data_IF_387034415290
#
_entry.id   IF_387034415290
#
_cell.length_a   1.000
_cell.length_b   1.000
_cell.length_c   1.000
_cell.angle_alpha   90.00
_cell.angle_beta   90.00
_cell.angle_gamma   90.00
#
_symmetry.space_group_name_H-M   'P 1'
#
loop_
_entity.id
_entity.type
_entity.pdbx_description
1 polymer ?
#
# COMPACT_ATOMS: atom_id res chain seq x y z
N UNK A 1 -23.12 23.46 21.90
CA UNK A 1 -22.26 23.57 20.59
C UNK A 1 -20.88 23.74 20.70
N UNK A 2 -19.87 22.98 21.11
CA UNK A 2 -18.64 23.26 20.95
C UNK A 2 -18.13 23.84 19.74
N UNK A 3 -17.29 25.15 19.88
CA UNK A 3 -16.90 25.49 18.29
C UNK A 3 -15.95 24.38 17.44
N UNK A 4 -16.81 24.41 15.94
CA UNK A 4 -16.30 23.63 15.24
C UNK A 4 -14.76 24.23 14.97
N UNK A 5 -13.88 23.69 15.68
CA UNK A 5 -12.58 24.32 15.26
C UNK A 5 -12.17 24.03 13.65
N UNK A 6 -12.01 24.78 12.82
CA UNK A 6 -11.73 24.20 11.10
C UNK A 6 -10.28 23.61 11.69
N UNK A 7 -10.05 22.93 10.59
CA UNK A 7 -9.31 22.09 10.56
C UNK A 7 -8.15 23.11 10.14
N UNK A 8 -6.56 22.59 10.75
CA UNK A 8 -5.56 23.47 10.67
C UNK A 8 -5.17 23.08 8.53
N UNK A 9 -4.67 24.42 8.74
CA UNK A 9 -4.75 24.08 6.76
C UNK A 9 -3.65 23.37 6.29
N UNK A 10 -2.32 23.34 7.43
CA UNK A 10 -1.53 22.23 7.35
C UNK A 10 -1.75 20.97 7.72
N UNK A 11 -2.89 20.67 8.48
CA UNK A 11 -3.00 18.94 9.05
C UNK A 11 -3.06 17.89 7.44
N UNK A 12 -3.74 18.56 6.20
CA UNK A 12 -3.91 16.88 5.19
C UNK A 12 -2.25 17.15 4.68
N UNK A 13 -1.36 18.46 4.44
CA UNK A 13 0.15 18.50 3.95
C UNK A 13 0.80 17.89 4.68
N UNK A 14 0.35 18.11 6.24
CA UNK A 14 1.57 16.76 6.72
C UNK A 14 0.93 15.57 6.97
N UNK A 15 -0.25 14.88 6.88
CA UNK A 15 -0.65 13.46 7.08
C UNK A 15 -0.11 13.02 5.69
N UNK A 16 -0.41 13.70 4.57
CA UNK A 16 -0.19 13.41 2.97
C UNK A 16 1.32 13.13 3.24
N UNK A 17 2.50 13.98 3.46
CA UNK A 17 3.94 13.54 3.16
C UNK A 17 4.05 12.33 4.23
N UNK A 18 3.77 12.56 5.56
CA UNK A 18 3.92 11.67 6.32
C UNK A 18 3.47 10.62 5.67
N UNK A 19 2.39 9.99 5.23
CA UNK A 19 2.10 8.93 4.40
C UNK A 19 2.69 8.36 3.18
N UNK A 20 2.99 9.35 2.66
CA UNK A 20 4.19 9.38 1.80
C UNK A 20 5.93 8.89 1.73
N UNK A 21 6.03 9.59 3.29
CA UNK A 21 7.49 9.05 3.50
C UNK A 21 7.64 7.39 4.06
N UNK A 22 6.27 7.25 4.59
CA UNK A 22 6.55 5.39 5.35
C UNK A 22 6.08 4.99 4.06
N UNK A 23 5.34 5.25 2.94
CA UNK A 23 5.08 3.97 2.10
C UNK A 23 6.29 4.12 1.07
N UNK A 24 7.36 5.10 0.96
CA UNK A 24 8.26 5.15 -0.06
C UNK A 24 9.23 4.32 0.88
N UNK A 25 9.94 4.22 1.87
CA UNK A 25 10.34 3.77 2.73
C UNK A 25 10.13 2.12 2.92
N UNK A 26 8.43 1.93 2.74
CA UNK A 26 8.64 0.31 2.57
C UNK A 26 9.13 -0.13 1.53
N UNK A 27 8.76 0.80 0.09
CA UNK A 27 8.96 0.69 -1.59
C UNK A 27 10.23 0.16 -1.74
N UNK A 28 11.08 1.26 -1.28
CA UNK A 28 12.49 1.72 -1.35
C UNK A 28 13.41 0.13 -1.59
N UNK A 29 12.69 -0.90 -0.36
CA UNK A 29 13.60 -1.69 -0.33
C UNK A 29 13.69 -3.09 -1.27
N UNK A 30 12.79 -2.70 -2.04
CA UNK A 30 12.99 -4.02 -3.13
C UNK A 30 13.97 -3.88 -4.21
N UNK A 31 14.16 -2.69 -4.94
CA UNK A 31 15.38 -2.32 -5.92
C UNK A 31 16.91 -2.62 -4.91
N UNK A 32 16.97 -2.48 -3.81
CA UNK A 32 18.26 -2.43 -2.91
C UNK A 32 18.41 -3.85 -2.47
N UNK A 33 17.43 -4.92 -2.72
CA UNK A 33 17.94 -6.19 -2.99
C UNK A 33 19.06 -6.43 -3.27
N UNK A 34 19.33 -6.81 -4.66
CA UNK A 34 20.71 -7.35 -4.93
C UNK A 34 22.16 -6.59 -4.85
N UNK A 35 21.84 -5.02 -4.32
CA UNK A 35 23.22 -4.50 -4.04
C UNK A 35 22.97 -4.89 -2.35
N UNK A 36 22.14 -5.21 -0.99
CA UNK A 36 22.07 -5.19 -0.11
C UNK A 36 23.00 -6.86 0.13
N UNK A 37 22.62 -7.94 -0.84
CA UNK A 37 23.20 -9.22 -1.18
C UNK A 37 24.86 -9.07 -1.24
N UNK A 38 25.34 -8.61 -1.91
CA UNK A 38 26.20 -7.81 -1.79
C UNK A 38 27.54 -7.22 -0.88
N UNK A 39 26.39 -6.03 -0.36
CA UNK A 39 27.59 -5.19 0.59
C UNK A 39 27.34 -6.46 2.25
N UNK A 40 26.49 -7.38 2.13
CA UNK A 40 26.59 -7.89 3.11
C UNK A 40 26.96 -9.69 2.84
N UNK A 41 27.60 -9.73 1.54
CA UNK A 41 28.19 -11.04 1.53
C UNK A 41 27.18 -12.09 1.32
N UNK A 42 25.97 -12.07 1.28
CA UNK A 42 25.04 -13.12 1.46
C UNK A 42 23.93 -13.39 0.62
N UNK A 43 23.60 -14.34 0.30
CA UNK A 43 22.12 -14.86 -0.83
C UNK A 43 21.08 -13.62 -0.55
N UNK A 44 20.87 -13.50 -2.24
CA UNK A 44 19.46 -12.59 -2.69
C UNK A 44 17.88 -12.71 -1.66
N UNK A 45 17.61 -14.19 -1.60
CA UNK A 45 16.88 -14.59 -0.33
C UNK A 45 16.88 -13.97 0.83
N UNK A 46 17.91 -13.97 1.58
CA UNK A 46 18.26 -13.39 2.89
C UNK A 46 17.86 -12.06 3.44
N UNK A 47 18.46 -11.23 1.91
CA UNK A 47 17.99 -10.08 2.35
C UNK A 47 16.51 -9.77 1.82
N UNK A 48 15.78 -10.57 0.82
CA UNK A 48 14.95 -10.33 0.45
C UNK A 48 13.70 -10.40 1.46
N UNK A 49 13.93 -11.19 2.24
CA UNK A 49 13.24 -11.33 3.79
C UNK A 49 12.98 -9.74 4.54
N UNK A 50 13.69 -8.98 4.63
CA UNK A 50 13.27 -7.75 4.63
C UNK A 50 12.16 -6.94 4.18
N UNK A 51 11.97 -7.30 3.14
CA UNK A 51 10.08 -6.83 2.74
C UNK A 51 8.87 -7.45 3.13
N UNK A 52 8.96 -9.01 3.42
CA UNK A 52 7.68 -9.54 4.40
C UNK A 52 8.04 -8.85 5.80
N UNK A 53 9.75 -8.60 6.40
CA UNK A 53 9.82 -8.49 7.39
C UNK A 53 9.48 -7.26 7.93
N UNK A 54 9.05 -6.16 7.33
CA UNK A 54 8.58 -4.83 7.38
C UNK A 54 6.69 -5.38 7.12
N UNK A 55 6.58 -5.94 5.96
CA UNK A 55 5.02 -5.81 5.83
C UNK A 55 3.98 -6.61 6.12
N UNK A 56 4.26 -7.74 6.72
CA UNK A 56 3.48 -8.65 7.80
C UNK A 56 3.37 -8.19 9.21
N UNK A 57 4.42 -7.29 9.44
CA UNK A 57 3.69 -6.85 11.26
C UNK A 57 3.28 -5.59 10.45
N UNK A 58 3.37 -4.95 9.72
CA UNK A 58 3.08 -3.72 9.84
C UNK A 58 1.15 -3.65 9.03
N UNK A 59 0.91 -4.69 8.42
CA UNK A 59 -0.53 -5.54 8.20
C UNK A 59 -1.37 -5.82 9.89
N UNK A 60 -0.47 -6.50 10.49
CA UNK A 60 -0.74 -6.80 11.80
C UNK A 60 -1.07 -5.52 12.91
N UNK A 61 -0.18 -4.86 13.01
CA UNK A 61 -0.14 -3.93 13.75
C UNK A 61 -0.95 -2.99 13.79
N UNK A 62 -1.46 -2.86 12.35
CA UNK A 62 -2.56 -1.84 11.74
C UNK A 62 -4.33 -2.00 12.34
N UNK A 63 -4.52 -3.60 12.84
CA UNK A 63 -5.35 -4.03 13.83
C UNK A 63 -5.24 -3.18 14.96
N UNK A 64 -4.31 -3.28 15.39
CA UNK A 64 -3.83 -2.19 17.07
C UNK A 64 -4.31 -0.79 17.22
N UNK A 65 -3.44 -0.15 15.92
CA UNK A 65 -3.40 0.67 16.02
C UNK A 65 -5.08 2.10 15.88
N UNK A 66 -5.77 1.33 15.40
CA UNK A 66 -7.25 1.56 15.25
C UNK A 66 -7.92 1.99 16.66
N UNK A 67 -8.13 0.80 17.36
CA UNK A 67 -8.51 0.76 18.68
C UNK A 67 -7.64 1.29 19.90
N UNK A 68 -6.47 1.68 19.79
CA UNK A 68 -5.65 2.15 20.99
C UNK A 68 -5.87 4.00 19.77
N UNK A 69 -6.00 4.13 19.14
CA UNK A 69 -6.00 5.73 18.84
C UNK A 69 -7.74 6.10 19.34
N UNK A 70 -8.61 5.15 19.17
CA UNK A 70 -10.11 5.64 19.71
C UNK A 70 -9.33 5.87 21.51
N UNK A 71 -8.92 5.08 22.27
CA UNK A 71 -8.39 5.61 24.06
C UNK A 71 -7.75 6.48 24.42
N UNK A 72 -6.69 6.55 23.42
CA UNK A 72 -5.62 7.09 23.95
C UNK A 72 -5.96 8.99 23.02
N UNK A 73 -6.44 9.05 21.97
CA UNK A 73 -6.73 10.21 20.80
C UNK A 73 -5.57 9.99 19.88
N UNK A 74 -6.33 10.70 18.40
CA UNK A 74 -5.70 10.45 16.87
C UNK A 74 -4.27 10.69 16.94
N UNK A 75 -4.27 12.24 17.57
CA UNK A 75 -2.98 13.17 17.47
C UNK A 75 -1.38 12.55 18.23
N UNK A 76 -1.85 11.63 19.37
CA UNK A 76 -0.81 11.36 20.71
C UNK A 76 -0.50 10.17 19.21
N UNK A 77 -1.24 8.97 19.13
CA UNK A 77 -1.17 7.87 18.36
C UNK A 77 -0.37 8.16 17.07
N UNK A 78 -0.54 9.24 16.26
CA UNK A 78 -0.13 9.20 14.58
C UNK A 78 1.20 9.85 15.29
N UNK A 79 1.56 10.56 16.42
CA UNK A 79 3.07 10.98 16.59
C UNK A 79 3.76 9.99 16.93
N UNK A 80 3.15 9.24 18.06
CA UNK A 80 3.72 8.17 18.58
C UNK A 80 4.50 7.37 17.55
N UNK A 81 3.58 6.82 16.48
CA UNK A 81 3.48 6.24 15.16
C UNK A 81 5.02 6.86 14.94
N UNK A 82 5.34 8.65 14.29
CA UNK A 82 5.85 9.06 13.48
C UNK A 82 7.03 8.89 14.06
N UNK A 83 7.31 9.19 15.51
CA UNK A 83 8.37 8.70 16.24
C UNK A 83 8.99 7.47 16.47
N UNK A 84 8.30 6.35 16.39
CA UNK A 84 8.92 5.03 16.19
C UNK A 84 9.71 4.55 15.42
N UNK A 85 8.44 5.34 14.10
CA UNK A 85 9.34 4.83 12.96
C UNK A 85 10.37 5.89 12.37
N UNK A 86 10.60 6.66 12.81
CA UNK A 86 11.98 7.61 12.48
C UNK A 86 12.74 7.30 13.69
N UNK A 87 13.27 7.04 14.87
CA UNK A 87 13.76 6.32 15.37
C UNK A 87 14.20 4.47 14.98
N UNK A 88 13.19 3.68 14.64
CA UNK A 88 13.62 2.37 13.95
C UNK A 88 13.92 2.73 13.10
N UNK A 89 13.96 3.71 12.02
CA UNK A 89 14.15 4.05 10.19
C UNK A 89 15.58 4.12 10.12
N UNK A 90 16.03 4.84 11.31
CA UNK A 90 17.39 5.48 11.61
C UNK A 90 18.04 4.24 11.93
N UNK A 91 17.63 3.27 12.81
CA UNK A 91 18.28 2.23 13.68
C UNK A 91 18.58 1.01 12.47
N UNK A 92 18.06 1.10 11.74
CA UNK A 92 17.70 0.62 10.38
C UNK A 92 19.34 0.54 9.91
N UNK A 93 20.01 1.92 9.90
CA UNK A 93 20.91 2.05 8.80
C UNK A 93 22.03 1.71 9.64
N UNK A 94 21.95 1.47 11.19
CA UNK A 94 23.32 0.80 11.46
C UNK A 94 23.19 -0.52 11.57
N UNK A 95 22.34 -1.25 10.91
CA UNK A 95 22.53 -3.00 10.60
C UNK A 95 23.82 -3.47 9.99
N UNK A 96 24.56 -4.25 10.24
CA UNK A 96 25.80 -5.06 10.17
C UNK A 96 25.63 -6.24 9.05
N UNK A 97 24.48 -6.28 9.58
CA UNK A 97 24.26 -7.60 9.69
C UNK A 97 22.36 -8.11 8.75
N UNK A 98 22.42 -8.77 7.77
CA UNK A 98 21.12 -9.11 7.18
C UNK A 98 20.15 -9.61 8.53
N UNK A 99 20.61 -10.45 9.51
CA UNK A 99 19.62 -10.72 10.64
C UNK A 99 19.40 -8.71 10.95
N UNK A 100 20.28 -8.42 11.34
CA UNK A 100 20.09 -7.02 12.32
C UNK A 100 18.92 -6.27 11.12
N UNK A 101 19.17 -6.08 10.09
CA UNK A 101 18.60 -5.80 8.92
C UNK A 101 17.07 -5.98 8.79
N UNK A 102 16.77 -7.39 9.03
CA UNK A 102 15.22 -7.83 9.34
C UNK A 102 14.99 -7.27 10.81
N UNK A 103 15.29 -7.77 11.59
CA UNK A 103 14.82 -7.34 12.70
C UNK A 103 14.53 -5.95 13.00
N UNK A 104 15.79 -5.00 12.25
CA UNK A 104 15.25 -3.77 12.58
C UNK A 104 14.08 -3.22 11.32
N UNK A 105 13.96 -3.66 10.24
CA UNK A 105 13.14 -3.89 9.60
C UNK A 105 11.57 -4.02 9.51
N UNK A 106 11.26 -5.32 10.57
CA UNK A 106 10.31 -5.97 11.64
C UNK A 106 9.59 -4.71 12.48
N UNK A 107 10.79 -4.19 13.41
CA UNK A 107 10.22 -3.43 14.08
C UNK A 107 9.71 -1.71 13.55
N UNK A 108 9.89 -1.46 13.04
CA UNK A 108 10.23 -0.41 12.07
C UNK A 108 8.72 -0.42 11.50
N UNK A 109 8.12 -1.60 10.78
CA UNK A 109 7.01 -2.25 10.35
C UNK A 109 5.76 -1.30 11.30
N UNK A 110 5.87 -2.24 12.44
CA UNK A 110 4.82 -2.17 13.44
C UNK A 110 5.11 -0.82 13.62
N UNK A 111 5.92 -0.24 14.17
CA UNK A 111 5.93 1.46 14.33
C UNK A 111 5.44 2.68 13.41
N UNK A 112 5.52 2.18 11.61
CA UNK A 112 5.14 2.92 10.82
C UNK A 112 3.43 2.75 10.78
N UNK A 113 2.81 1.54 10.61
CA UNK A 113 1.29 1.05 10.72
C UNK A 113 0.23 2.06 11.30
N UNK A 114 0.81 2.86 12.27
CA UNK A 114 -0.40 3.70 12.32
C UNK A 114 -0.34 4.72 11.77
N UNK A 115 0.60 5.70 10.93
CA UNK A 115 0.23 6.58 10.13
C UNK A 115 -0.75 6.47 9.23
N UNK A 116 -0.82 5.77 8.25
CA UNK A 116 -1.98 5.76 7.25
C UNK A 116 -3.16 5.54 7.68
N UNK A 117 -3.75 4.62 8.65
CA UNK A 117 -5.04 4.02 9.05
C UNK A 117 -5.65 5.54 10.03
N UNK A 118 -4.94 5.79 10.68
CA UNK A 118 -5.26 6.96 11.69
C UNK A 118 -5.60 8.47 10.90
N UNK A 119 -4.42 8.24 9.98
CA UNK A 119 -4.77 9.74 8.76
C UNK A 119 -6.03 9.34 7.99
N UNK A 120 -6.41 8.47 7.37
CA UNK A 120 -7.50 8.50 6.85
C UNK A 120 -9.04 8.35 8.05
N UNK A 121 -8.93 7.61 9.38
CA UNK A 121 -9.62 8.19 10.32
C UNK A 121 -9.96 9.27 10.76
N UNK A 122 -8.41 10.35 10.59
CA UNK A 122 -8.69 11.95 11.63
C UNK A 122 -9.57 12.59 9.69
N UNK A 123 -8.95 12.33 8.52
CA UNK A 123 -9.86 13.03 7.53
C UNK A 123 -11.57 12.99 7.67
N UNK A 124 -11.65 11.15 8.36
CA UNK A 124 -13.55 11.05 8.47
C UNK A 124 -13.87 11.85 9.71
N UNK A 125 -13.01 11.96 10.72
CA UNK A 125 -13.65 12.53 11.92
C UNK A 125 -13.72 14.86 11.65
N UNK A 126 -12.51 14.97 11.23
CA UNK A 126 -12.80 16.79 11.32
C UNK A 126 -12.93 17.31 10.02
N UNK A 127 -12.95 16.28 8.01
CA UNK A 127 -13.31 17.00 6.98
C UNK A 127 -14.92 16.68 6.78
N UNK A 128 -15.25 17.78 6.48
CA UNK A 128 -16.65 17.83 6.01
C UNK A 128 -17.41 17.21 5.20
N UNK A 129 -18.03 15.97 5.05
CA UNK A 129 -18.45 15.27 3.90
C UNK A 129 -18.22 15.77 2.55
N UNK A 130 -19.02 16.52 2.42
CA UNK A 130 -19.07 17.04 0.72
C UNK A 130 -17.18 17.15 0.42
N UNK A 131 -16.71 17.30 1.23
CA UNK A 131 -14.97 17.57 0.61
C UNK A 131 -14.25 16.71 1.29
N UNK A 132 -14.40 15.83 1.83
CA UNK A 132 -13.64 14.06 2.17
C UNK A 132 -13.26 13.56 1.13
N UNK A 133 -13.81 13.53 0.06
CA UNK A 133 -13.92 12.56 -1.37
C UNK A 133 -12.22 13.48 -1.44
N UNK A 134 -11.97 14.92 -1.87
CA UNK A 134 -10.77 15.50 -2.30
C UNK A 134 -9.41 15.14 -1.45
N UNK A 135 -9.64 15.31 0.15
CA UNK A 135 -8.75 14.98 0.87
C UNK A 135 -8.30 14.05 1.00
N UNK A 136 -9.42 12.63 0.88
CA UNK A 136 -8.86 11.14 0.54
C UNK A 136 -8.33 11.05 -0.65
N UNK A 137 -8.66 11.54 -1.88
CA UNK A 137 -7.65 11.56 -2.70
C UNK A 137 -6.49 12.17 -2.69
N UNK A 138 -6.08 12.87 -1.87
CA UNK A 138 -4.56 13.71 -1.60
C UNK A 138 -4.05 12.60 -1.19
N UNK A 139 -4.77 11.81 0.05
CA UNK A 139 -4.26 10.74 1.18
C UNK A 139 -3.49 9.87 -0.21
N UNK A 140 -4.49 8.90 -0.83
CA UNK A 140 -4.25 8.01 -1.47
C UNK A 140 -3.01 8.11 -2.84
N UNK A 141 -3.46 9.68 -3.42
CA UNK A 141 -2.09 10.12 -4.35
C UNK A 141 -1.10 9.90 -3.37
N UNK A 142 -0.83 10.24 -2.52
CA UNK A 142 0.25 10.54 -1.05
C UNK A 142 1.15 9.14 -1.20
N UNK A 143 0.15 8.06 -1.20
CA UNK A 143 0.29 6.57 -1.32
C UNK A 143 1.27 5.52 -2.45
N UNK A 144 -0.06 6.67 -3.75
CA UNK A 144 0.56 5.67 -4.95
C UNK A 144 1.95 6.19 -5.17
N UNK A 145 2.37 8.10 -5.28
CA UNK A 145 3.39 8.58 -5.22
C UNK A 145 4.34 7.83 -4.12
N UNK A 146 3.92 7.77 -3.28
CA UNK A 146 5.45 7.25 -2.66
C UNK A 146 5.67 5.65 -2.66
N UNK A 147 4.84 4.85 -3.10
CA UNK A 147 5.31 3.24 -3.64
C UNK A 147 6.08 3.79 -5.30
N UNK A 148 5.73 4.60 -5.73
CA UNK A 148 6.11 4.99 -6.98
C UNK A 148 8.07 5.33 -7.13
N UNK A 149 7.55 6.57 -6.07
CA UNK A 149 8.96 7.07 -6.09
C UNK A 149 9.99 6.29 -4.77
N UNK A 150 9.40 5.80 -3.81
CA UNK A 150 10.19 5.07 -3.40
C UNK A 150 11.23 3.82 -3.82
N UNK A 151 10.52 3.05 -4.68
CA UNK A 151 11.13 2.18 -5.69
C UNK A 151 12.61 2.92 -6.61
N UNK A 152 11.79 3.89 -7.43
CA UNK A 152 12.61 4.60 -8.26
C UNK A 152 13.73 5.74 -7.58
N UNK A 153 13.49 6.62 -6.59
CA UNK A 153 14.35 7.26 -5.70
C UNK A 153 15.30 6.45 -5.29
N UNK A 154 14.96 5.05 -4.62
CA UNK A 154 15.47 4.12 -3.56
C UNK A 154 17.05 3.82 -4.71
N UNK A 155 16.55 3.64 -5.66
CA UNK A 155 17.92 3.17 -6.56
C UNK A 155 18.48 4.07 -7.30
N UNK A 156 17.90 5.39 -7.92
CA UNK A 156 18.56 6.38 -8.09
C UNK A 156 19.38 7.04 -7.20
N UNK A 157 19.29 6.83 -6.01
CA UNK A 157 19.70 8.02 -4.91
C UNK A 157 20.84 7.01 -3.90
N UNK A 158 21.04 5.59 -4.52
CA UNK A 158 21.70 4.78 -3.30
C UNK A 158 22.89 4.93 -3.43
N UNK A 159 23.22 4.76 -5.19
CA UNK A 159 25.06 4.98 -5.59
C UNK A 159 25.60 6.38 -5.13
N UNK A 160 25.11 7.22 -4.93
CA UNK A 160 25.31 8.18 -4.32
C UNK A 160 25.71 8.50 -2.62
N UNK A 161 24.37 8.12 -2.11
CA UNK A 161 24.75 8.44 -0.53
C UNK A 161 24.90 6.76 0.16
N UNK A 162 24.94 5.84 -0.44
CA UNK A 162 24.66 4.68 0.11
C UNK A 162 23.12 4.29 0.85
N UNK A 163 23.05 3.42 0.92
CA UNK A 163 21.50 2.15 1.40
C UNK A 163 21.65 2.69 2.96
N UNK A 164 22.39 2.84 3.63
CA UNK A 164 22.36 3.63 5.15
C UNK A 164 21.69 5.39 5.02
N UNK A 165 22.51 5.83 3.91
CA UNK A 165 22.18 7.27 3.95
C UNK A 165 20.64 7.11 3.20
N UNK A 166 19.69 6.40 2.95
CA UNK A 166 18.79 6.40 2.42
C UNK A 166 18.14 6.47 3.14
N UNK A 167 17.95 5.39 4.31
CA UNK A 167 17.62 5.46 5.76
C UNK A 167 17.53 6.82 6.45
N UNK A 168 18.66 7.32 6.70
CA UNK A 168 18.80 8.02 7.84
C UNK A 168 18.12 9.57 6.74
N UNK A 169 18.20 9.55 5.77
CA UNK A 169 17.43 10.79 4.65
C UNK A 169 15.84 10.76 4.86
N UNK A 170 15.64 9.64 4.97
CA UNK A 170 13.87 9.17 5.39
C UNK A 170 13.45 9.30 6.71
N UNK A 171 14.83 9.02 7.92
CA UNK A 171 14.08 9.32 9.07
C UNK A 171 14.46 11.26 9.40
N UNK A 172 16.00 11.71 8.97
CA UNK A 172 15.47 12.97 9.01
C UNK A 172 14.55 14.11 8.40
N UNK A 173 14.07 13.61 6.79
CA UNK A 173 13.06 14.23 6.83
C UNK A 173 11.64 13.97 7.46
N UNK A 174 11.53 12.80 7.52
CA UNK A 174 10.00 12.26 8.49
C UNK A 174 10.44 13.24 10.08
N UNK A 175 11.24 13.32 10.38
CA UNK A 175 11.98 14.44 11.93
C UNK A 175 11.76 15.61 11.62
N UNK A 176 11.88 16.23 10.65
CA UNK A 176 11.73 17.69 10.26
C UNK A 176 10.11 17.57 10.27
N UNK A 177 9.28 16.51 9.97
CA UNK A 177 8.07 16.65 8.90
C UNK A 177 7.45 16.79 10.37
N UNK A 178 7.44 15.83 11.41
CA UNK A 178 7.00 15.74 12.98
C UNK A 178 7.68 17.23 13.70
N UNK A 179 8.48 17.67 13.49
CA UNK A 179 8.87 18.76 14.15
C UNK A 179 7.79 19.99 13.85
N UNK A 180 7.94 20.31 12.09
CA UNK A 180 6.89 20.87 11.70
C UNK A 180 5.16 21.01 12.03
N UNK A 181 5.20 20.19 12.13
CA UNK A 181 3.44 19.29 12.79
C UNK A 181 3.19 20.00 13.91
N UNK A 182 4.27 19.94 14.84
CA UNK A 182 4.05 20.09 16.47
C UNK A 182 3.98 21.94 16.62
N UNK A 183 4.61 22.43 15.81
CA UNK A 183 5.00 23.78 15.62
C UNK A 183 3.89 24.44 14.80
N UNK A 184 3.64 23.82 13.60
CA UNK A 184 2.12 24.30 12.92
C UNK A 184 1.16 23.82 13.54
N UNK A 185 0.67 23.39 14.63
CA UNK A 185 -0.17 22.31 15.55
C UNK A 185 -0.94 22.00 14.05
N UNK A 186 -0.58 21.19 14.09
CA UNK A 186 -1.16 20.40 12.32
C UNK A 186 -2.31 19.97 12.49
N UNK A 187 -1.66 18.71 13.65
CA UNK A 187 -2.88 17.56 13.87
C UNK A 187 -3.71 18.01 15.29
N UNK A 188 -5.09 18.03 14.92
CA UNK A 188 -5.93 18.44 15.85
C UNK A 188 -6.00 17.87 17.14
N UNK A 189 -6.75 18.22 18.31
CA UNK A 189 -6.54 17.18 19.13
C UNK A 189 -8.26 17.42 19.61
N UNK A 190 -8.82 16.19 19.42
CA UNK A 190 -10.05 15.52 19.31
C UNK A 190 -10.59 14.70 20.86
N UNK A 191 -11.61 15.42 21.06
CA UNK A 191 -12.16 14.49 22.22
C UNK A 191 -11.83 13.16 21.98
N UNK A 192 -11.78 12.32 23.16
CA UNK A 192 -11.50 11.04 23.66
C UNK A 192 -12.90 10.65 23.06
N UNK A 193 -13.17 9.71 22.32
CA UNK A 193 -13.98 8.24 21.77
C UNK A 193 -14.06 7.61 23.34
N UNK A 194 -14.88 7.11 23.84
CA UNK A 194 -15.15 6.18 24.56
C UNK A 194 -14.41 4.70 24.08
N UNK A 195 -13.59 3.99 24.20
CA UNK A 195 -13.12 2.69 23.03
C UNK A 195 -13.79 2.17 23.46
N UNK A 196 -14.41 1.24 22.69
CA UNK A 196 -15.08 -0.41 22.73
C UNK A 196 -14.69 -1.41 23.15
N UNK A 197 -15.19 -2.01 23.99
CA UNK A 197 -14.32 -3.03 24.51
C UNK A 197 -13.65 -3.56 23.37
N UNK A 198 -12.86 -5.05 23.80
CA UNK A 198 -11.80 -5.83 22.67
C UNK A 198 -12.59 -6.43 22.19
N UNK A 199 -13.50 -6.64 23.08
CA UNK A 199 -14.65 -7.90 22.74
C UNK A 199 -15.48 -7.49 21.33
N UNK A 200 -15.95 -6.64 21.48
CA UNK A 200 -16.55 -5.47 20.43
C UNK A 200 -16.07 -5.32 19.12
N UNK A 201 -14.63 -5.00 19.32
CA UNK A 201 -13.68 -4.62 18.24
C UNK A 201 -13.58 -6.17 17.28
N UNK A 202 -13.32 -7.19 17.89
CA UNK A 202 -12.81 -8.33 17.56
C UNK A 202 -14.38 -8.71 16.91
N UNK A 203 -15.56 -8.50 17.70
CA UNK A 203 -16.68 -9.24 16.76
C UNK A 203 -17.31 -8.33 16.15
N UNK A 204 -16.61 -7.21 15.75
CA UNK A 204 -16.95 -6.41 14.26
C UNK A 204 -16.01 -6.49 13.54
N UNK A 205 -15.10 -7.29 13.63
CA UNK A 205 -13.87 -7.75 12.24
C UNK A 205 -14.64 -9.07 11.90
N UNK A 206 -15.32 -9.47 13.18
CA UNK A 206 -15.69 -11.12 12.42
C UNK A 206 -16.97 -10.73 11.66
N UNK A 207 -17.55 -10.13 12.10
CA UNK A 207 -18.99 -9.40 11.45
C UNK A 207 -18.74 -8.90 10.29
N UNK A 208 -17.46 -7.98 9.87
CA UNK A 208 -17.41 -7.84 8.49
C UNK A 208 -17.10 -9.23 7.39
N UNK A 209 -16.09 -10.10 7.92
CA UNK A 209 -15.22 -11.52 7.51
C UNK A 209 -17.00 -12.43 7.32
N UNK A 210 -17.86 -12.26 8.33
CA UNK A 210 -18.79 -13.05 7.50
C UNK A 210 -20.30 -12.83 6.50
N UNK A 211 -19.88 -11.59 6.01
CA UNK A 211 -20.50 -10.96 5.05
C UNK A 211 -19.84 -11.56 3.76
N UNK A 212 -21.24 -12.11 2.98
CA UNK A 212 -20.62 -12.99 1.65
C UNK A 212 -20.05 -11.71 0.96
N UNK A 213 -20.33 -10.32 0.82
CA UNK A 213 -19.60 -9.33 0.08
C UNK A 213 -18.26 -8.98 0.28
N UNK A 214 -18.59 -8.69 2.13
CA UNK A 214 -16.93 -8.48 2.69
C UNK A 214 -15.81 -9.58 2.62
N UNK A 215 -16.24 -11.03 2.38
CA UNK A 215 -14.92 -12.33 2.58
C UNK A 215 -15.03 -12.14 0.80
N UNK A 216 -15.77 -11.78 -0.02
CA UNK A 216 -15.13 -11.90 -1.22
C UNK A 216 -14.21 -10.72 -1.82
N UNK A 217 -14.45 -9.55 -1.36
CA UNK A 217 -13.98 -8.66 -1.24
C UNK A 217 -12.48 -7.98 -1.08
N UNK A 218 -12.48 -8.54 0.66
CA UNK A 218 -11.22 -8.87 1.26
C UNK A 218 -10.20 -10.24 1.01
N UNK A 219 -10.81 -11.00 0.02
CA UNK A 219 -10.12 -12.02 -0.57
C UNK A 219 -9.28 -11.76 -1.64
N UNK A 220 -10.58 -10.80 -2.78
CA UNK A 220 -9.48 -9.84 -3.53
C UNK A 220 -8.46 -9.03 -3.44
N UNK A 221 -8.48 -7.77 -2.43
CA UNK A 221 -7.38 -7.46 -1.80
C UNK A 221 -6.21 -8.54 -1.59
N UNK A 222 -6.43 -9.07 -0.84
CA UNK A 222 -5.07 -10.36 -0.57
C UNK A 222 -4.59 -10.88 -1.84
N UNK A 223 -5.73 -11.64 -2.37
CA UNK A 223 -4.80 -12.07 -3.59
C UNK A 223 -4.44 -10.83 -4.55
N UNK A 224 -4.95 -10.28 -4.97
CA UNK A 224 -4.60 -8.74 -5.48
C UNK A 224 -2.88 -8.13 -5.22
N UNK A 225 -3.17 -8.09 -3.63
CA UNK A 225 -1.97 -7.93 -2.92
C UNK A 225 -0.57 -8.49 -3.30
N UNK A 226 -1.64 -9.87 -3.29
CA UNK A 226 0.13 -11.02 -3.36
C UNK A 226 0.62 -11.24 -4.78
N UNK A 227 -0.03 -11.13 -5.52
CA UNK A 227 0.08 -11.02 -6.76
C UNK A 227 1.01 -9.83 -7.36
N UNK A 228 0.71 -8.46 -7.00
CA UNK A 228 1.28 -7.53 -7.13
C UNK A 228 2.52 -7.85 -6.26
N UNK A 229 2.70 -7.79 -5.03
CA UNK A 229 4.21 -7.73 -4.40
C UNK A 229 5.18 -8.91 -4.60
N UNK A 230 4.15 -9.73 -4.76
CA UNK A 230 4.83 -11.09 -5.65
C UNK A 230 6.48 -10.55 -6.95
N UNK A 231 5.49 -9.99 -7.36
CA UNK A 231 6.09 -10.02 -9.33
C UNK A 231 6.94 -8.44 -8.92
N UNK A 232 6.36 -7.67 -7.86
CA UNK A 232 7.65 -6.50 -7.94
C UNK A 232 8.53 -6.20 -7.00
N UNK A 233 8.29 -7.30 -5.80
CA UNK A 233 9.54 -6.87 -4.89
C UNK A 233 11.27 -8.03 -5.48
N UNK A 234 10.50 -8.70 -6.90
CA UNK A 234 12.05 -9.27 -7.43
C UNK A 234 12.46 -8.65 -8.67
N UNK A 235 11.36 -7.47 -9.32
CA UNK A 235 11.76 -7.31 -10.47
C UNK A 235 13.23 -6.29 -10.45
N UNK A 236 13.46 -5.69 -9.73
CA UNK A 236 15.27 -5.59 -9.60
C UNK A 236 16.44 -6.25 -9.78
N UNK A 237 15.60 -7.87 -9.24
CA UNK A 237 16.82 -8.63 -9.19
C UNK A 237 16.63 -9.24 -10.66
N UNK A 238 15.35 -9.83 -10.93
CA UNK A 238 15.19 -10.26 -12.49
C UNK A 238 15.29 -8.87 -13.69
N UNK A 239 15.50 -7.37 -13.70
CA UNK A 239 16.09 -6.81 -14.55
C UNK A 239 18.14 -6.86 -14.71
N UNK A 240 18.42 -6.94 -13.09
CA UNK A 240 19.63 -7.08 -13.24
C UNK A 240 20.57 -8.84 -13.53
N UNK A 241 19.74 -9.72 -13.26
CA UNK A 241 20.03 -11.20 -14.23
C UNK A 241 19.50 -10.78 -15.71
N UNK A 242 18.69 -10.20 -15.83
CA UNK A 242 17.96 -10.80 -17.73
C UNK A 242 19.10 -10.05 -18.41
N UNK A 243 19.24 -8.74 -17.97
CA UNK A 243 19.50 -7.07 -18.82
C UNK A 243 21.19 -6.66 -18.07
N UNK A 244 21.48 -7.44 -17.29
CA UNK A 244 22.96 -6.73 -16.76
C UNK A 244 22.79 -5.65 -15.70
N UNK A 245 21.33 -4.83 -15.58
CA UNK A 245 21.28 -3.53 -15.30
C UNK A 245 21.88 -3.23 -13.44
N UNK A 246 22.77 -2.22 -13.53
CA UNK A 246 22.88 -1.88 -12.64
C UNK A 246 22.22 -0.65 -11.95
N UNK A 247 22.59 -0.43 -10.86
CA UNK A 247 21.36 0.60 -10.23
C UNK A 247 20.15 1.11 -10.26
N UNK A 248 20.65 2.59 -11.26
CA UNK A 248 20.49 3.58 -11.63
C UNK A 248 19.45 3.26 -12.81
N UNK A 249 20.25 1.79 -14.02
CA UNK A 249 19.90 1.31 -15.09
C UNK A 249 18.48 0.85 -14.06
N UNK A 250 18.09 0.04 -12.93
CA UNK A 250 16.90 -0.96 -12.46
C UNK A 250 15.93 0.69 -12.05
N UNK A 251 16.68 1.33 -11.58
CA UNK A 251 15.27 2.69 -11.58
C UNK A 251 14.90 3.77 -12.13
N UNK A 252 15.79 3.50 -13.45
CA UNK A 252 14.84 4.30 -14.50
C UNK A 252 14.30 3.42 -15.29
N UNK A 253 14.29 1.93 -15.31
CA UNK A 253 13.59 0.53 -15.76
C UNK A 253 12.30 0.83 -14.87
N UNK A 254 11.89 1.12 -13.35
CA UNK A 254 11.33 1.18 -12.57
C UNK A 254 10.92 2.88 -12.53
N UNK A 255 10.54 3.68 -13.03
CA UNK A 255 10.37 4.86 -13.56
C UNK A 255 9.27 4.75 -13.95
N UNK A 256 8.56 4.12 -14.80
CA UNK A 256 6.66 3.66 -15.30
C UNK A 256 6.51 3.23 -13.66
N UNK A 257 6.61 2.42 -13.25
CA UNK A 257 5.90 1.60 -11.91
C UNK A 257 5.14 2.63 -11.37
N UNK A 258 4.16 2.73 -10.75
CA UNK A 258 3.29 3.60 -10.06
C UNK A 258 2.56 5.22 -11.41
N UNK A 259 3.12 5.52 -11.70
CA UNK A 259 2.76 6.73 -12.94
C UNK A 259 1.20 5.91 -13.28
N UNK A 260 0.97 5.28 -13.87
CA UNK A 260 -0.88 4.88 -13.90
C UNK A 260 -1.69 5.31 -12.69
N UNK A 261 -1.25 5.18 -11.29
CA UNK A 261 -2.07 5.42 -10.36
C UNK A 261 -2.49 7.38 -10.25
N UNK A 262 -1.09 7.63 -10.61
CA UNK A 262 -1.05 8.90 -10.28
C UNK A 262 -1.83 9.63 -11.54
N UNK A 263 -1.65 9.73 -12.89
CA UNK A 263 -2.39 9.69 -13.91
C UNK A 263 -3.83 9.43 -14.35
N UNK A 264 -3.83 8.24 -14.55
CA UNK A 264 -5.59 7.39 -14.27
C UNK A 264 -6.06 7.36 -13.32
N UNK A 265 -5.81 7.55 -11.86
CA UNK A 265 -6.56 7.77 -10.74
C UNK A 265 -8.36 8.15 -10.86
N UNK A 266 -8.27 9.63 -11.10
CA UNK A 266 -9.69 9.85 -11.08
C UNK A 266 -10.41 9.92 -12.29
N UNK A 267 -9.80 9.15 -13.12
CA UNK A 267 -10.43 8.74 -14.45
C UNK A 267 -10.76 7.23 -14.26
N UNK A 268 -10.30 6.02 -13.62
CA UNK A 268 -11.06 4.37 -13.09
C UNK A 268 -12.23 4.76 -12.07
N UNK A 269 -11.95 6.17 -11.25
CA UNK A 269 -13.13 6.06 -10.91
C UNK A 269 -13.95 6.37 -11.10
N UNK A 270 -14.06 7.57 -12.41
CA UNK A 270 -15.55 8.02 -13.05
C UNK A 270 -15.51 7.14 -14.04
N UNK A 271 -14.77 5.86 -14.58
CA UNK A 271 -14.86 4.91 -15.08
C UNK A 271 -15.89 3.63 -14.21
N UNK A 272 -15.72 3.74 -13.26
CA UNK A 272 -15.84 2.71 -12.31
C UNK A 272 -17.82 3.25 -12.19
N UNK A 273 -17.82 4.43 -11.87
CA UNK A 273 -19.16 4.80 -11.46
C UNK A 273 -20.21 4.96 -12.50
N UNK A 274 -19.35 5.22 -14.35
CA UNK A 274 -20.47 5.30 -15.33
C UNK A 274 -20.88 3.86 -15.47
N UNK A 275 -20.20 2.79 -15.14
CA UNK A 275 -20.23 1.39 -15.76
C UNK A 275 -20.31 0.31 -14.84
N UNK A 276 -20.05 0.60 -13.72
CA UNK A 276 -20.16 -0.26 -12.35
C UNK A 276 -18.31 -1.10 -11.85
N UNK A 277 -18.26 -1.60 -11.52
CA UNK A 277 -17.59 -2.48 -11.13
C UNK A 277 -16.64 -3.51 -11.51
N UNK A 278 -18.22 -4.25 -11.93
CA UNK A 278 -18.12 -5.61 -12.58
C UNK A 278 -17.10 -6.03 -13.02
N UNK A 279 -16.76 -5.24 -14.34
CA UNK A 279 -15.80 -5.76 -15.49
C UNK A 279 -14.72 -5.34 -14.63
N UNK A 280 -14.64 -4.13 -14.26
CA UNK A 280 -13.07 -3.30 -14.01
C UNK A 280 -12.30 -3.97 -13.31
N UNK A 281 -12.62 -4.62 -11.78
CA UNK A 281 -11.99 -5.13 -11.33
C UNK A 281 -11.34 -6.74 -12.17
N UNK A 282 -12.00 -7.36 -12.81
CA UNK A 282 -11.27 -8.89 -13.50
C UNK A 282 -11.01 -8.46 -14.28
N UNK A 283 -10.79 -7.18 -15.08
CA UNK A 283 -10.26 -6.61 -16.27
C UNK A 283 -8.67 -6.64 -15.75
N UNK A 284 -8.65 -5.67 -14.29
CA UNK A 284 -7.47 -5.59 -13.81
C UNK A 284 -6.50 -6.49 -13.19
N UNK A 285 -7.52 -7.71 -12.48
CA UNK A 285 -6.83 -8.83 -11.97
C UNK A 285 -6.07 -9.32 -13.04
N UNK A 286 -6.85 -9.56 -14.34
CA UNK A 286 -6.37 -10.06 -15.68
C UNK A 286 -5.65 -9.49 -16.17
N UNK A 287 -4.85 -8.28 -16.56
CA UNK A 287 -3.94 -7.36 -16.74
C UNK A 287 -2.51 -7.58 -15.99
N UNK A 288 -2.58 -7.57 -14.81
CA UNK A 288 -1.65 -7.83 -14.19
C UNK A 288 -0.91 -9.72 -14.18
N UNK A 289 -2.14 -10.31 -14.35
CA UNK A 289 -1.83 -11.79 -14.96
C UNK A 289 -0.96 -11.75 -16.33
N UNK A 290 -1.52 -11.40 -17.02
CA UNK A 290 -1.03 -11.12 -18.50
C UNK A 290 0.15 -10.31 -18.50
N UNK A 291 0.89 -9.27 -17.76
CA UNK A 291 1.33 -8.41 -17.21
C UNK A 291 2.92 -9.58 -16.88
N UNK A 292 2.78 -10.26 -15.98
CA UNK A 292 3.48 -11.26 -15.22
C UNK A 292 3.67 -12.42 -16.42
N UNK A 293 2.84 -13.05 -17.04
CA UNK A 293 3.30 -14.07 -17.95
C UNK A 293 4.14 -13.33 -19.42
N UNK A 294 3.87 -12.37 -19.92
CA UNK A 294 4.67 -11.03 -20.71
C UNK A 294 6.21 -11.13 -20.09
N UNK A 295 6.72 -11.06 -19.04
CA UNK A 295 7.69 -10.98 -17.96
C UNK A 295 8.81 -12.10 -18.27
N UNK A 296 7.67 -13.15 -18.26
CA UNK A 296 8.28 -14.68 -18.60
C UNK A 296 8.99 -15.02 -19.58
N UNK A 297 7.89 -14.14 -21.12
CA UNK A 297 8.84 -14.26 -22.22
C UNK A 297 10.08 -13.96 -22.75
N UNK A 298 10.45 -14.00 -23.35
CA UNK A 298 12.32 -13.29 -24.03
C UNK A 298 11.82 -11.78 -24.76
N UNK A 299 11.03 -10.95 -23.82
CA UNK A 299 11.03 -9.73 -24.91
C UNK A 299 12.17 -8.63 -24.47
N UNK A 300 12.62 -7.62 -25.50
CA UNK A 300 13.53 -6.71 -25.20
C UNK A 300 13.03 -5.59 -24.04
N UNK A 301 14.06 -4.94 -23.45
CA UNK A 301 14.05 -4.25 -22.51
C UNK A 301 12.66 -3.08 -22.33
N UNK A 302 12.43 -2.44 -23.80
CA UNK A 302 11.54 -1.40 -24.03
C UNK A 302 9.90 -2.08 -23.51
N UNK A 303 10.13 -3.20 -24.24
CA UNK A 303 9.14 -4.81 -23.76
C UNK A 303 8.36 -4.68 -22.78
N UNK A 304 9.26 -4.85 -21.76
CA UNK A 304 9.30 -5.22 -20.12
C UNK A 304 9.32 -4.13 -19.64
N UNK A 305 9.38 -2.93 -19.87
CA UNK A 305 9.36 -1.61 -19.00
C UNK A 305 7.48 -1.18 -19.24
N UNK A 306 7.02 -1.44 -20.44
CA UNK A 306 6.03 -1.70 -21.25
C UNK A 306 5.13 -2.10 -19.90
N UNK A 307 5.15 -3.25 -19.57
CA UNK A 307 4.44 -4.83 -18.64
C UNK A 307 4.55 -4.25 -17.64
N UNK A 308 5.40 -3.76 -16.78
CA UNK A 308 5.96 -3.17 -15.98
C UNK A 308 5.27 -2.18 -15.68
N UNK A 309 4.82 -1.38 -16.46
CA UNK A 309 3.81 0.22 -16.24
C UNK A 309 2.59 -0.36 -16.60
N UNK A 310 2.41 -1.48 -17.05
CA UNK A 310 0.86 -2.11 -17.32
C UNK A 310 0.37 -3.08 -16.11
N UNK A 311 1.34 -3.74 -15.69
CA UNK A 311 0.97 -4.41 -14.22
C UNK A 311 1.14 -3.76 -13.22
N UNK A 312 1.45 -2.23 -13.42
CA UNK A 312 0.56 -1.35 -12.02
C UNK A 312 -0.73 -0.88 -12.37
N UNK A 313 -0.63 -0.60 -13.40
CA UNK A 313 -2.02 -0.46 -13.98
C UNK A 313 -3.07 -1.40 -13.52
N UNK A 314 -3.04 -2.34 -13.99
CA UNK A 314 -3.54 -3.92 -13.30
C UNK A 314 -4.11 -3.49 -11.77
N UNK A 315 -3.44 -3.43 -11.36
CA UNK A 315 -3.18 -2.92 -9.48
C UNK A 315 -4.60 -1.65 -9.70
N UNK A 316 -4.01 -0.60 -10.54
CA UNK A 316 -4.58 0.50 -10.27
C UNK A 316 -5.76 0.61 -10.25
N UNK A 317 -6.34 -0.47 -11.20
CA UNK A 317 -7.81 -0.34 -11.57
C UNK A 317 -8.83 -1.49 -10.67
N UNK A 318 -7.95 -2.31 -9.52
CA UNK A 318 -8.62 -3.11 -8.76
C UNK A 318 -8.51 -2.74 -7.36
N UNK A 319 -7.53 -1.99 -7.15
CA UNK A 319 -7.04 -1.93 -5.49
C UNK A 319 -8.10 -0.66 -4.97
N UNK A 320 -8.40 0.85 -6.12
CA UNK A 320 -9.49 1.77 -4.92
C UNK A 320 -11.03 1.27 -5.64
N UNK A 321 -10.86 0.42 -6.16
CA UNK A 321 -12.47 0.07 -6.56
C UNK A 321 -12.48 -0.91 -5.11
N UNK A 322 -11.73 -2.00 -5.20
CA UNK A 322 -11.80 -2.82 -3.90
C UNK A 322 -12.06 -2.02 -2.71
N UNK A 323 -11.49 -1.03 -2.32
CA UNK A 323 -11.89 -0.08 -1.11
C UNK A 323 -12.57 1.01 -1.16
N UNK A 324 -13.28 1.43 -2.56
CA UNK A 324 -14.80 1.63 -2.33
C UNK A 324 -15.54 0.65 -1.98
N UNK A 325 -15.75 -0.80 -2.58
CA UNK A 325 -16.78 -1.92 -2.12
C UNK A 325 -16.47 -1.42 -0.24
N UNK A 326 -15.09 -2.15 -0.01
CA UNK A 326 -15.12 -1.76 1.50
C UNK A 326 -15.84 -1.21 2.76
N UNK A 327 -15.73 0.52 2.05
CA UNK A 327 -16.23 1.63 2.51
C UNK A 327 -17.56 1.91 2.78
N UNK A 328 -18.45 0.69 1.63
CA UNK A 328 -19.97 0.56 1.36
C UNK A 328 -20.23 -0.46 2.61
N UNK A 329 -19.39 -1.52 2.60
CA UNK A 329 -19.83 -2.33 3.98
C UNK A 329 -20.81 -1.91 4.88
N UNK A 330 -21.61 -2.54 5.78
CA UNK A 330 -22.39 -2.07 6.68
C UNK A 330 -21.10 -2.15 7.73
N UNK A 331 -21.65 -1.05 8.96
CA UNK A 331 -20.89 -1.16 10.18
C UNK A 331 -19.99 -0.34 10.48
N UNK A 332 -18.61 -0.43 11.17
CA UNK A 332 -18.03 0.57 11.47
C UNK A 332 -17.00 0.55 10.00
N UNK A 333 -17.17 1.21 9.53
CA UNK A 333 -16.02 2.14 8.49
C UNK A 333 -14.70 1.78 9.12
N UNK A 334 -14.26 2.48 10.17
CA UNK A 334 -12.35 2.31 10.42
C UNK A 334 -12.47 1.14 10.42
N UNK A 335 -12.83 0.02 11.12
CA UNK A 335 -12.77 -1.47 11.16
C UNK A 335 -12.76 -2.17 9.85
N UNK A 336 -13.76 -1.57 9.20
CA UNK A 336 -13.61 -2.04 7.97
C UNK A 336 -12.26 -1.78 7.07
N UNK A 337 -11.89 -0.49 7.30
CA UNK A 337 -10.70 -0.28 6.78
C UNK A 337 -9.41 -1.14 7.46
N UNK A 338 -9.67 -0.86 8.43
CA UNK A 338 -8.38 -1.45 9.20
C UNK A 338 -8.29 -2.98 8.84
N UNK A 339 -8.95 -3.59 8.29
CA UNK A 339 -9.48 -5.42 8.00
C UNK A 339 -8.56 -5.01 6.51
N UNK A 340 -9.33 -4.22 5.84
CA UNK A 340 -8.65 -4.34 4.34
C UNK A 340 -7.05 -3.58 4.33
N UNK A 341 -7.00 -2.85 4.91
CA UNK A 341 -5.20 -2.54 5.22
C UNK A 341 -4.45 -4.00 5.54
N UNK A 342 -4.82 -4.54 7.09
CA UNK A 342 -4.34 -5.99 7.30
C UNK A 342 -3.89 -6.98 6.15
N UNK A 343 -5.20 -7.27 5.39
CA UNK A 343 -5.06 -8.10 4.26
C UNK A 343 -4.04 -7.77 3.25
N UNK A 344 -4.04 -6.28 2.86
CA UNK A 344 -3.94 -5.77 2.13
C UNK A 344 -2.06 -5.72 1.97
N UNK A 345 -1.52 -5.53 3.48
CA UNK A 345 -0.33 -5.57 3.89
C UNK A 345 0.17 -6.38 4.39
N UNK A 346 -0.41 -7.48 4.75
CA UNK A 346 -0.40 -9.26 5.18
C UNK A 346 0.33 -10.00 3.69
N UNK A 347 -0.98 -9.56 2.84
CA UNK A 347 -0.70 -10.09 1.51
C UNK A 347 0.19 -9.37 0.29
N UNK A 348 0.88 -8.39 0.97
CA UNK A 348 2.07 -8.01 0.27
C UNK A 348 3.33 -8.58 0.44
N UNK A 349 3.41 -8.95 2.32
CA UNK A 349 4.77 -10.14 2.61
C UNK A 349 4.19 -11.05 2.43
N UNK A 350 2.69 -11.47 2.03
CA UNK A 350 3.25 -12.95 1.65
C UNK A 350 3.54 -13.10 0.09
N UNK A 351 2.91 -12.64 -0.07
CA UNK A 351 3.11 -12.38 -2.64
C UNK A 351 4.68 -12.11 -2.46
N UNK A 352 5.88 -11.26 -1.59
CA UNK A 352 7.06 -11.40 -1.81
C UNK A 352 7.83 -12.59 -1.26
N UNK A 353 7.26 -13.47 -0.13
CA UNK A 353 7.56 -15.15 0.09
C UNK A 353 7.31 -15.98 -0.63
N UNK A 354 6.30 -16.09 -1.32
CA UNK A 354 5.78 -16.80 -2.18
C UNK A 354 6.53 -17.17 -3.44
N UNK A 355 6.80 -15.78 -3.78
CA UNK A 355 7.19 -15.49 -5.54
C UNK A 355 8.82 -15.81 -4.95
N UNK A 356 9.36 -15.77 -4.04
CA UNK A 356 10.80 -16.00 -3.39
C UNK A 356 10.83 -17.71 -3.27
N UNK A 357 9.62 -18.12 -2.81
CA UNK A 357 9.79 -19.47 -2.71
C UNK A 357 9.61 -20.31 -4.18
N UNK A 358 8.87 -19.57 -5.04
CA UNK A 358 8.79 -19.73 -6.61
C UNK A 358 10.12 -19.36 -6.99
N UNK A 359 11.10 -18.82 -6.89
CA UNK A 359 12.26 -18.51 -7.56
C UNK A 359 13.04 -19.56 -7.42
N UNK A 360 13.48 -20.54 -6.55
CA UNK A 360 13.67 -21.75 -6.45
C UNK A 360 13.50 -22.64 -7.60
N UNK A 361 12.58 -22.79 -8.20
CA UNK A 361 12.33 -23.14 -9.71
C UNK A 361 12.58 -22.36 -11.23
N UNK A 362 13.03 -21.20 -10.68
CA UNK A 362 13.83 -20.14 -11.31
C UNK A 362 12.65 -19.18 -11.62
N UNK A 363 13.06 -17.81 -12.11
CA UNK A 363 12.26 -16.91 -12.78
C UNK A 363 11.08 -16.88 -13.66
N UNK A 364 10.99 -17.69 -14.59
CA UNK A 364 10.20 -17.92 -15.77
C UNK A 364 8.99 -18.38 -14.86
N UNK A 365 8.99 -19.73 -14.06
CA UNK A 365 8.28 -20.63 -13.79
C UNK A 365 7.52 -19.75 -12.78
N UNK A 366 8.58 -18.81 -11.59
CA UNK A 366 7.65 -17.99 -10.62
C UNK A 366 6.62 -16.97 -11.64
N UNK A 367 7.36 -16.48 -12.32
CA UNK A 367 5.70 -15.28 -13.23
C UNK A 367 4.87 -16.25 -13.93
N UNK A 368 5.59 -17.92 -14.31
CA UNK A 368 4.17 -18.41 -14.87
C UNK A 368 3.14 -18.80 -13.61
N UNK A 369 3.56 -19.62 -12.54
CA UNK A 369 2.93 -19.41 -11.31
C UNK A 369 1.81 -18.02 -10.72
N UNK A 370 2.58 -17.03 -10.55
CA UNK A 370 1.57 -16.04 -10.19
C UNK A 370 1.35 -15.57 -11.23
N UNK A 371 1.19 -15.37 -12.90
CA UNK A 371 0.62 -14.66 -13.85
C UNK A 371 -0.40 -16.07 -14.31
N UNK A 372 -0.59 -17.30 -14.10
CA UNK A 372 -1.51 -17.87 -14.14
C UNK A 372 -2.70 -17.87 -12.96
N UNK A 373 -2.35 -17.98 -11.63
CA UNK A 373 -2.92 -17.79 -10.64
C UNK A 373 -3.40 -16.21 -10.76
N UNK A 374 -3.14 -15.38 -11.17
CA UNK A 374 -4.20 -13.92 -11.16
C UNK A 374 -5.20 -14.37 -12.12
N UNK A 375 -4.75 -14.84 -13.36
CA UNK A 375 -5.66 -15.21 -14.43
C UNK A 375 -6.84 -16.36 -14.26
N UNK A 376 -6.52 -17.60 -13.53
CA UNK A 376 -7.74 -18.37 -12.86
C UNK A 376 -8.67 -17.11 -11.73
N UNK A 377 -8.04 -16.24 -10.87
CA UNK A 377 -8.34 -15.42 -10.06
C UNK A 377 -9.46 -14.19 -11.01
N UNK A 378 -9.00 -13.56 -11.75
CA UNK A 378 -9.44 -13.05 -12.80
C UNK A 378 -10.86 -13.21 -13.44
N UNK A 379 -10.82 -15.02 -13.74
CA UNK A 379 -11.60 -15.99 -14.31
C UNK A 379 -13.17 -16.00 -13.52
N UNK A 380 -12.54 -16.49 -11.98
CA UNK A 380 -13.43 -16.30 -10.88
C UNK A 380 -14.07 -14.67 -10.68
N UNK A 381 -13.37 -14.23 -10.35
CA UNK A 381 -13.68 -12.60 -10.23
C UNK A 381 -14.83 -12.07 -11.35
N UNK A 382 -15.30 -12.49 -12.51
CA UNK A 382 -15.62 -11.95 -13.55
C UNK A 382 -17.38 -12.43 -12.71
N UNK A 383 -17.50 -14.07 -12.13
CA UNK A 383 -18.72 -14.42 -11.65
C UNK A 383 -19.06 -13.69 -10.17
N UNK A 384 -18.00 -14.10 -9.44
CA UNK A 384 -18.23 -12.85 -7.86
C UNK A 384 -18.42 -11.50 -8.15
N UNK A 385 -18.18 -10.88 -8.73
CA UNK A 385 -18.38 -9.30 -8.72
C UNK A 385 -19.39 -8.67 -9.96
N UNK A 386 -19.71 -9.54 -10.44
CA UNK A 386 -21.48 -9.30 -11.36
C UNK A 386 -22.18 -8.29 -10.67
N UNK A 387 -22.35 -7.94 -9.37
CA UNK A 387 -23.31 -7.47 -8.47
C UNK A 387 -23.03 -6.50 -8.60
N UNK A 388 -22.01 -5.93 -8.86
CA UNK A 388 -21.06 -4.42 -8.41
C UNK A 388 -21.45 -3.88 -9.75
N UNK A 389 -22.52 -4.07 -10.23
CA UNK A 389 -22.70 -3.21 -11.58
C UNK A 389 -23.15 -1.63 -11.04
N UNK A 390 -23.55 -0.37 -11.69
CA UNK A 390 -24.40 1.19 -11.29
C UNK A 390 -25.47 0.77 -10.57
N UNK A 391 -25.91 1.13 -9.91
CA UNK A 391 -27.60 1.49 -9.73
C UNK A 391 -28.33 2.29 -10.77
N UNK A 392 -28.76 1.56 -11.47
CA UNK A 392 -29.46 2.23 -12.77
C UNK A 392 -30.41 3.24 -11.31
N UNK A 393 -30.03 4.73 -11.74
CA UNK A 393 -31.15 5.63 -10.75
C UNK A 393 -32.51 5.39 -11.50
N UNK A 394 -33.19 4.66 -10.43
CA UNK A 394 -34.34 4.94 -10.86
C UNK A 394 -35.34 6.02 -11.09
N UNK A 395 -35.73 6.53 -12.60
CA UNK A 395 -35.82 7.87 -12.53
C UNK A 395 -36.90 7.85 -11.66
N UNK A 396 -37.15 9.59 -10.92
CA UNK A 396 -38.19 9.56 -10.13
C UNK A 396 -39.17 10.16 -10.93
N UNK A 397 -40.46 9.52 -10.56
CA UNK A 397 -41.47 9.47 -11.65
C UNK A 397 -41.95 11.10 -10.87
N UNK A 398 -41.77 11.75 -11.41
CA UNK A 398 -42.46 13.47 -11.42
C UNK A 398 -44.08 13.09 -11.22
N UNK A 399 -44.25 13.64 -9.95
CA UNK A 399 -45.94 13.67 -9.68
C UNK A 399 -46.34 14.24 -10.52
N UNK A 400 -47.33 13.91 -11.33
CA UNK A 400 -48.17 13.93 -12.10
C UNK A 400 -49.23 15.14 -11.22
N UNK A 401 -49.10 16.41 -12.16
CA UNK A 401 -49.58 17.63 -11.80
C UNK A 401 -51.29 17.40 -11.34
#
# INVERSE_FOLDING_TARGET
MTPSRTPSPWMLPVICTAAFLVIAQAFMMAPLIPRLAQVFHTNVGWVGLAVPAYLLPYGIATLVWGPLSDRFGRKPVIFGSLVLFIALTAATASATSVAALVAWRFATGIGASGVVPISLTLIGDVVPFQKRGRALGWLFGSIAGGTAAGATVGALVEPLVGWQGLFLAVSAFTAILGVAAVLMRAVPSLPRSAAPPLAAVVRGYASLLSLARGRRTYAYVAINAVVQSGVYTWLALYLRQRFGLGEVGIGLALLGYGIPGLLFGPTIGRLADRHGRSWIIPAGVALTGVCALLLAAPLPLVAVQAAIVALSLGYDLTQPLLAGIVTDLPGNRGQATAVMAFLLFTGFGLGSLLFQLALTWGFVTALILFGAGALVAAGVAVSMFRDERPHQTVPMLTPAA
#
